data_IF_936608540678
#
_entry.id   IF_936608540678
#
_cell.length_a   1.000
_cell.length_b   1.000
_cell.length_c   1.000
_cell.angle_alpha   90.00
_cell.angle_beta   90.00
_cell.angle_gamma   90.00
#
_symmetry.space_group_name_H-M   'P 1'
#
loop_
_entity.id
_entity.type
_entity.pdbx_description
1 polymer ?
#
# COMPACT_ATOMS: atom_id res chain seq x y z
N UNK A 1 -9.10 -14.76 16.93
CA UNK A 1 -9.30 -14.21 15.40
C UNK A 1 -8.09 -14.89 14.98
N UNK A 2 -8.22 -15.96 13.77
CA UNK A 2 -6.88 -16.76 13.18
C UNK A 2 -6.84 -15.51 11.66
N UNK A 3 -5.71 -14.40 11.69
CA UNK A 3 -5.73 -13.77 10.80
C UNK A 3 -5.37 -14.96 9.87
N UNK A 4 -6.03 -14.92 8.53
CA UNK A 4 -5.91 -15.82 7.58
C UNK A 4 -4.15 -15.85 7.36
N UNK A 5 -3.44 -16.72 7.38
CA UNK A 5 -1.72 -16.43 6.97
C UNK A 5 -2.00 -16.64 5.23
N UNK A 6 -2.34 -15.07 4.41
CA UNK A 6 -1.71 -15.24 3.32
C UNK A 6 -0.25 -15.02 2.84
N UNK A 7 0.02 -16.28 2.50
CA UNK A 7 1.65 -16.49 2.49
C UNK A 7 1.82 -15.14 0.97
N UNK A 8 3.15 -14.88 1.20
CA UNK A 8 3.48 -13.57 0.13
C UNK A 8 3.27 -13.72 -0.91
N UNK A 9 3.52 -14.68 -1.62
CA UNK A 9 3.09 -15.04 -3.03
C UNK A 9 2.03 -15.09 -3.27
N UNK A 10 1.11 -15.55 -2.59
CA UNK A 10 -0.60 -15.54 -2.83
C UNK A 10 -1.16 -14.48 -2.43
N UNK A 11 -1.06 -13.05 -1.97
CA UNK A 11 -1.04 -11.92 -1.43
C UNK A 11 -0.29 -11.34 -3.01
N UNK A 12 0.52 -11.66 -3.34
CA UNK A 12 0.86 -10.88 -4.96
C UNK A 12 -0.14 -11.33 -6.35
N UNK A 13 -0.60 -12.46 -6.03
CA UNK A 13 -1.28 -12.76 -7.45
C UNK A 13 -2.58 -12.00 -7.48
N UNK A 14 -2.95 -11.32 -6.21
CA UNK A 14 -4.68 -10.88 -6.30
C UNK A 14 -4.67 -9.85 -7.04
N UNK A 15 -3.70 -8.76 -6.85
CA UNK A 15 -3.79 -7.61 -7.76
C UNK A 15 -3.81 -7.90 -9.42
N UNK A 16 -2.75 -9.15 -9.95
CA UNK A 16 -3.04 -8.92 -11.00
C UNK A 16 -4.14 -10.02 -12.21
N UNK A 17 -4.67 -10.48 -10.82
CA UNK A 17 -6.21 -11.24 -10.99
C UNK A 17 -7.35 -10.28 -10.92
N UNK A 18 -7.37 -9.19 -10.18
CA UNK A 18 -8.35 -7.83 -9.95
C UNK A 18 -8.33 -7.74 -11.84
N UNK A 19 -7.00 -6.89 -12.01
CA UNK A 19 -6.52 -6.13 -12.99
C UNK A 19 -7.06 -7.42 -14.27
N UNK A 20 -7.03 -8.50 -14.19
CA UNK A 20 -7.83 -9.27 -15.69
C UNK A 20 -8.65 -9.43 -15.19
N UNK A 21 -9.54 -9.87 -14.31
CA UNK A 21 -10.72 -9.74 -14.24
C UNK A 21 -11.59 -8.38 -14.74
N UNK A 22 -10.98 -7.18 -14.41
CA UNK A 22 -11.56 -6.28 -14.45
C UNK A 22 -11.51 -5.94 -16.13
N UNK A 23 -10.36 -6.17 -16.74
CA UNK A 23 -10.22 -6.10 -18.04
C UNK A 23 -11.19 -6.25 -18.65
N UNK A 24 -11.33 -7.67 -18.65
CA UNK A 24 -12.36 -8.99 -18.88
C UNK A 24 -13.12 -7.80 -19.07
N UNK A 25 -14.06 -7.54 -17.82
CA UNK A 25 -15.24 -7.02 -18.19
C UNK A 25 -15.49 -5.96 -18.61
N UNK A 26 -14.35 -5.23 -18.86
CA UNK A 26 -14.19 -3.57 -19.68
C UNK A 26 -14.14 -4.49 -21.12
N UNK A 27 -13.75 -5.89 -21.86
CA UNK A 27 -13.68 -5.77 -23.07
C UNK A 27 -15.12 -6.53 -23.60
N UNK A 28 -15.78 -7.01 -22.43
CA UNK A 28 -17.09 -7.53 -22.46
C UNK A 28 -17.86 -6.70 -22.73
N UNK A 29 -18.47 -5.26 -21.79
CA UNK A 29 -19.15 -4.28 -22.06
C UNK A 29 -18.90 -3.40 -23.18
N UNK A 30 -20.19 -2.81 -23.56
CA UNK A 30 -19.85 -1.99 -24.43
C UNK A 30 -19.63 -0.32 -24.01
N UNK A 31 -19.26 0.59 -24.51
CA UNK A 31 -18.66 1.59 -23.81
C UNK A 31 -19.67 2.51 -23.31
N UNK A 32 -21.24 2.69 -24.07
CA UNK A 32 -21.69 3.27 -24.14
C UNK A 32 -22.69 3.35 -22.65
N UNK A 33 -22.58 1.60 -22.27
CA UNK A 33 -23.07 1.04 -20.97
C UNK A 33 -22.27 1.50 -20.07
N UNK A 34 -21.20 1.48 -20.32
CA UNK A 34 -19.91 2.04 -18.89
C UNK A 34 -19.94 3.26 -18.81
N UNK A 35 -20.14 4.02 -19.78
CA UNK A 35 -20.43 5.94 -19.50
C UNK A 35 -21.57 5.44 -18.44
N UNK A 36 -22.67 4.83 -19.22
CA UNK A 36 -24.24 5.11 -18.16
C UNK A 36 -24.08 4.47 -16.98
N UNK A 37 -23.59 3.57 -16.51
CA UNK A 37 -23.02 3.17 -15.02
C UNK A 37 -22.38 4.18 -14.07
N UNK A 38 -21.34 4.85 -15.18
CA UNK A 38 -20.52 5.94 -14.08
C UNK A 38 -21.70 6.72 -13.75
N UNK A 39 -22.53 7.26 -14.66
CA UNK A 39 -23.43 8.60 -14.44
C UNK A 39 -24.46 8.35 -13.38
N UNK A 40 -24.91 6.72 -13.39
CA UNK A 40 -26.19 6.53 -12.42
C UNK A 40 -25.54 6.01 -11.10
N UNK A 41 -24.25 5.25 -11.13
CA UNK A 41 -24.08 4.92 -9.89
C UNK A 41 -23.09 5.86 -9.22
N UNK A 42 -23.46 6.60 -8.04
CA UNK A 42 -22.78 7.50 -7.65
C UNK A 42 -21.19 6.76 -6.90
N UNK A 43 -21.24 5.53 -6.22
CA UNK A 43 -20.13 4.69 -6.21
C UNK A 43 -18.94 4.01 -6.85
N UNK A 44 -19.56 4.14 -8.34
CA UNK A 44 -18.58 4.82 -9.26
C UNK A 44 -18.00 5.64 -9.73
N UNK A 45 -18.36 6.95 -9.71
CA UNK A 45 -18.13 8.04 -9.85
C UNK A 45 -16.73 8.10 -8.93
N UNK A 46 -15.93 8.94 -9.99
CA UNK A 46 -14.59 9.54 -9.45
C UNK A 46 -14.19 10.43 -7.87
N UNK A 47 -15.89 11.07 -8.22
CA UNK A 47 -15.96 12.08 -6.69
C UNK A 47 -16.71 11.52 -5.84
N UNK A 48 -17.07 10.63 -5.42
CA UNK A 48 -17.33 9.44 -4.40
C UNK A 48 -16.27 9.78 -3.28
N UNK A 49 -17.09 9.71 -2.12
CA UNK A 49 -16.54 10.26 -0.64
C UNK A 49 -15.28 8.54 -0.74
N UNK A 50 -15.53 8.08 -1.09
CA UNK A 50 -14.34 6.67 -0.93
C UNK A 50 -13.42 6.60 -1.52
N UNK A 51 -13.55 7.26 -2.61
CA UNK A 51 -12.56 7.72 -3.81
C UNK A 51 -11.60 8.42 -3.31
N UNK A 52 -12.16 9.80 -2.73
CA UNK A 52 -11.87 10.86 -1.88
C UNK A 52 -10.90 10.97 -0.79
N UNK A 53 -11.68 9.89 -0.28
CA UNK A 53 -11.12 9.19 1.09
C UNK A 53 -9.55 8.32 1.47
N UNK A 54 -9.57 6.96 0.42
CA UNK A 54 -9.46 5.97 0.54
C UNK A 54 -8.01 6.31 -1.13
N UNK A 55 -8.56 7.00 -1.81
CA UNK A 55 -7.38 7.48 -2.88
C UNK A 55 -6.49 8.54 -2.55
N UNK A 56 -7.52 9.60 -2.93
CA UNK A 56 -6.98 10.57 -2.73
C UNK A 56 -5.80 10.93 -1.50
N UNK A 57 -6.81 10.78 -0.21
CA UNK A 57 -6.12 10.98 0.96
C UNK A 57 -5.89 9.56 1.40
N UNK A 58 -5.56 8.43 0.65
CA UNK A 58 -5.00 7.13 0.87
C UNK A 58 -3.92 7.20 1.61
N UNK A 59 -2.54 8.41 1.39
CA UNK A 59 -1.38 8.19 1.92
C UNK A 59 -1.70 8.83 3.61
N UNK A 60 -2.29 9.33 3.91
CA UNK A 60 -2.80 9.92 5.63
C UNK A 60 -3.12 8.48 6.24
N UNK A 61 -4.38 7.91 5.16
CA UNK A 61 -5.38 6.66 5.82
C UNK A 61 -4.23 5.89 6.20
N UNK A 62 -2.99 5.22 5.10
CA UNK A 62 -2.13 4.20 5.36
C UNK A 62 -0.72 4.83 6.32
N UNK A 63 -0.76 5.91 6.67
CA UNK A 63 0.61 6.34 8.17
C UNK A 63 -0.53 5.53 8.85
N UNK A 64 -1.68 6.09 9.16
CA UNK A 64 -2.28 5.74 10.79
C UNK A 64 -2.29 4.66 10.80
N UNK A 65 -2.55 3.81 9.73
CA UNK A 65 -3.06 2.40 9.66
C UNK A 65 -1.63 1.68 10.05
N UNK A 66 -0.29 1.93 9.50
CA UNK A 66 0.92 1.53 9.75
C UNK A 66 1.30 1.95 10.73
N UNK A 67 1.57 3.67 11.18
CA UNK A 67 1.76 3.35 12.54
C UNK A 67 0.94 2.54 13.77
N UNK A 68 -0.14 2.50 13.64
CA UNK A 68 -1.27 1.62 14.53
C UNK A 68 -0.41 -0.10 14.57
N UNK A 69 -0.16 -0.47 13.40
CA UNK A 69 -0.05 -1.85 13.34
C UNK A 69 1.89 -1.84 13.82
N UNK A 70 2.74 -0.77 13.61
CA UNK A 70 3.68 -0.84 13.86
C UNK A 70 3.88 -1.06 15.71
N UNK A 71 2.88 -0.14 16.34
CA UNK A 71 2.85 -0.15 17.84
C UNK A 71 1.85 -1.91 17.93
N UNK A 72 1.51 -2.54 17.15
CA UNK A 72 0.92 -3.63 17.87
C UNK A 72 2.05 -4.72 17.95
N UNK A 73 3.10 -4.32 16.77
CA UNK A 73 4.20 -5.33 16.45
C UNK A 73 5.23 -5.37 17.44
N UNK A 74 5.62 -4.03 17.89
CA UNK A 74 6.49 -3.88 18.52
C UNK A 74 5.90 -4.13 20.51
N UNK A 75 4.72 -3.84 20.74
CA UNK A 75 4.36 -4.39 22.06
C UNK A 75 4.55 -5.86 22.12
N UNK A 76 3.83 -6.64 20.94
CA UNK A 76 3.98 -8.17 21.11
C UNK A 76 5.61 -8.26 20.89
N UNK A 77 6.43 -7.71 20.04
CA UNK A 77 7.90 -8.53 20.23
C UNK A 77 8.57 -8.24 22.00
N UNK A 78 7.79 -6.86 22.45
CA UNK A 78 8.75 -6.24 23.73
C UNK A 78 8.39 -7.38 25.02
N UNK A 79 6.95 -8.11 24.57
CA UNK A 79 6.91 -9.07 25.52
C UNK A 79 7.48 -10.66 25.20
N UNK A 80 7.96 -10.88 23.89
CA UNK A 80 8.69 -12.23 24.22
C UNK A 80 10.55 -12.32 24.88
N UNK A 81 10.80 -11.04 25.23
CA UNK A 81 12.21 -11.03 25.38
C UNK A 81 12.18 -12.10 27.10
N UNK A 82 11.01 -11.66 28.13
CA UNK A 82 10.63 -12.12 28.96
C UNK A 82 10.62 -13.54 28.98
N UNK A 83 10.80 -14.57 28.41
CA UNK A 83 10.59 -15.66 28.18
C UNK A 83 11.77 -17.11 28.19
N UNK A 84 12.79 -16.00 28.18
CA UNK A 84 14.27 -16.70 27.97
C UNK A 84 14.75 -15.63 29.52
N UNK A 85 15.10 -16.08 30.55
CA UNK A 85 15.81 -15.79 31.54
C UNK A 85 17.41 -15.92 31.13
N UNK A 86 17.88 -14.50 30.87
CA UNK A 86 19.78 -15.00 30.76
C UNK A 86 20.18 -13.65 31.20
N UNK A 87 20.57 -13.52 32.65
CA UNK A 87 21.62 -12.82 33.48
C UNK A 87 21.48 -11.32 33.29
N UNK A 88 21.84 -10.54 34.28
CA UNK A 88 22.17 -9.14 34.75
C UNK A 88 21.73 -8.46 34.23
N UNK A 89 21.67 -7.89 32.76
CA UNK A 89 20.94 -6.76 32.14
C UNK A 89 19.99 -7.11 30.89
N UNK A 90 18.77 -7.35 31.57
CA UNK A 90 17.26 -7.75 30.60
C UNK A 90 16.92 -6.50 30.80
N UNK A 91 16.98 -5.34 31.22
CA UNK A 91 16.32 -4.20 30.87
C UNK A 91 17.12 -3.14 29.77
N UNK A 92 18.63 -3.61 29.88
CA UNK A 92 19.45 -2.81 28.89
C UNK A 92 18.99 -3.30 27.26
N UNK A 93 19.28 -4.95 27.70
CA UNK A 93 18.85 -5.87 26.51
C UNK A 93 17.34 -5.35 26.02
N UNK A 94 16.55 -5.45 26.28
CA UNK A 94 15.05 -4.63 26.25
C UNK A 94 14.54 -3.71 25.61
N UNK A 95 15.56 -3.09 26.50
CA UNK A 95 15.25 -1.41 25.03
C UNK A 95 16.48 -1.64 24.48
N UNK A 96 17.33 -1.91 24.38
CA UNK A 96 18.28 -1.93 22.91
C UNK A 96 17.25 -3.11 21.47
N UNK A 97 16.44 -3.84 21.87
CA UNK A 97 15.56 -4.58 21.33
C UNK A 97 14.55 -3.88 20.59
N UNK A 98 13.78 -3.33 21.33
CA UNK A 98 12.83 -2.01 21.32
C UNK A 98 13.23 -0.88 20.34
N UNK A 99 14.53 -0.62 20.29
CA UNK A 99 15.23 0.87 19.48
C UNK A 99 15.12 -0.13 18.47
N UNK A 100 15.81 -1.11 18.32
CA UNK A 100 16.31 -1.25 16.94
C UNK A 100 14.76 -1.81 16.24
N UNK A 101 13.65 -2.33 16.79
CA UNK A 101 11.97 -1.98 15.95
C UNK A 101 12.06 -1.26 15.53
N UNK A 102 12.33 0.23 17.00
CA UNK A 102 11.31 1.45 16.56
C UNK A 102 12.30 1.71 15.09
N UNK A 103 13.78 1.83 15.21
CA UNK A 103 14.49 2.01 13.81
C UNK A 103 13.76 1.22 12.57
N UNK A 104 13.57 0.16 12.84
CA UNK A 104 13.42 -0.52 11.79
C UNK A 104 12.06 0.05 10.95
N UNK A 105 10.83 0.28 12.09
CA UNK A 105 9.21 0.95 11.63
C UNK A 105 9.66 2.01 10.74
N UNK A 106 10.29 3.06 11.69
CA UNK A 106 10.94 4.30 11.13
C UNK A 106 11.26 4.35 9.91
N UNK A 107 12.68 3.33 9.66
CA UNK A 107 13.17 3.32 8.64
C UNK A 107 11.91 2.99 7.22
N UNK A 108 11.68 1.65 7.67
CA UNK A 108 10.46 1.35 6.54
C UNK A 108 9.41 2.13 6.07
N UNK A 109 8.97 3.21 7.22
CA UNK A 109 8.29 4.55 6.79
C UNK A 109 8.72 5.35 6.12
N UNK A 110 10.08 6.07 5.98
CA UNK A 110 10.64 6.74 5.32
C UNK A 110 10.69 6.30 3.74
N UNK A 111 11.46 4.79 4.29
CA UNK A 111 11.82 4.47 2.70
C UNK A 111 10.76 4.39 2.00
N UNK A 112 9.09 3.80 2.46
CA UNK A 112 8.39 3.78 2.05
C UNK A 112 8.03 5.42 0.74
N UNK A 113 7.59 6.19 1.56
CA UNK A 113 7.72 7.81 1.27
C UNK A 113 8.83 8.48 0.16
N UNK A 114 9.71 7.91 0.41
CA UNK A 114 11.09 8.32 -0.44
C UNK A 114 10.78 7.60 -2.09
N UNK A 115 10.83 6.30 -1.83
CA UNK A 115 10.56 5.23 -2.96
C UNK A 115 9.15 5.48 -4.02
N UNK A 116 7.99 5.74 -3.45
CA UNK A 116 7.06 6.51 -3.66
C UNK A 116 6.82 7.51 -4.28
N UNK A 117 7.59 8.64 -3.82
CA UNK A 117 7.84 10.16 -4.33
C UNK A 117 8.72 9.67 -5.34
N UNK A 118 9.81 8.88 -5.42
CA UNK A 118 10.94 8.55 -6.60
C UNK A 118 9.86 7.78 -8.20
N UNK A 119 8.92 6.95 -7.79
CA UNK A 119 7.79 6.43 -8.64
C UNK A 119 7.23 7.80 -9.19
N UNK A 120 6.38 8.34 -8.37
CA UNK A 120 5.56 9.19 -9.22
C UNK A 120 6.67 10.47 -9.81
N UNK A 121 7.94 10.64 -9.59
CA UNK A 121 8.33 11.49 -10.44
C UNK A 121 8.71 10.74 -11.50
N UNK A 122 9.09 9.54 -11.85
CA UNK A 122 9.16 8.86 -13.40
C UNK A 122 8.10 8.79 -13.69
N UNK A 123 6.89 8.59 -13.28
CA UNK A 123 5.27 8.34 -13.83
C UNK A 123 5.13 10.28 -14.65
N UNK A 124 5.38 11.32 -13.81
CA UNK A 124 5.32 12.68 -13.80
C UNK A 124 6.31 12.91 -15.64
N UNK A 125 7.62 12.48 -15.05
CA UNK A 125 8.24 12.80 -16.05
C UNK A 125 7.82 11.68 -17.58
N UNK A 126 7.38 10.75 -17.96
CA UNK A 126 7.29 10.53 -18.49
C UNK A 126 5.51 10.71 -19.35
N UNK A 127 4.86 10.64 -18.57
CA UNK A 127 3.46 11.89 -18.76
C UNK A 127 3.94 13.20 -19.58
N UNK A 128 4.85 13.82 -19.38
CA UNK A 128 5.46 14.78 -20.15
C UNK A 128 6.26 14.70 -21.51
N UNK A 129 6.96 13.64 -21.51
CA UNK A 129 7.88 13.47 -21.75
C UNK A 129 6.86 12.92 -23.69
N UNK A 130 5.75 12.17 -23.28
CA UNK A 130 5.04 11.88 -24.37
C UNK A 130 3.96 12.90 -24.70
N UNK A 131 4.09 13.86 -24.02
CA UNK A 131 3.18 15.00 -25.01
C UNK A 131 2.13 15.51 -24.11
N UNK A 132 2.26 15.14 -22.38
CA UNK A 132 1.28 15.82 -21.87
C UNK A 132 1.73 17.07 -21.14
N UNK A 133 1.00 17.80 -20.68
CA UNK A 133 1.07 19.73 -21.00
C UNK A 133 -0.08 20.01 -20.13
N UNK A 134 -0.05 21.07 -19.54
CA UNK A 134 -1.21 21.99 -18.81
C UNK A 134 -1.55 23.37 -19.55
N UNK A 135 -2.82 23.13 -19.64
CA UNK A 135 -3.53 24.19 -20.36
C UNK A 135 -3.55 25.56 -19.69
N UNK A 136 -3.42 25.64 -18.54
CA UNK A 136 -3.53 26.90 -17.90
C UNK A 136 -2.38 27.38 -17.12
N UNK A 137 -1.11 26.80 -17.18
CA UNK A 137 0.21 27.10 -16.77
C UNK A 137 1.76 26.40 -17.29
N UNK A 138 2.31 27.10 -18.03
CA UNK A 138 3.63 26.80 -18.97
C UNK A 138 4.80 26.46 -17.74
N UNK A 139 4.94 25.35 -17.58
CA UNK A 139 6.10 24.82 -16.10
C UNK A 139 5.14 24.54 -15.04
N UNK A 140 4.56 23.52 -15.29
CA UNK A 140 3.84 22.48 -14.08
C UNK A 140 4.57 20.95 -14.79
N UNK A 141 5.14 20.17 -13.33
CA UNK A 141 6.15 19.14 -13.75
C UNK A 141 4.84 18.53 -13.39
N UNK A 142 3.84 18.27 -12.98
CA UNK A 142 2.99 17.38 -12.68
C UNK A 142 1.42 17.50 -12.63
N UNK A 143 1.08 16.26 -13.25
CA UNK A 143 -0.78 16.47 -13.92
C UNK A 143 -1.13 16.96 -12.24
N UNK A 144 -1.25 16.32 -11.04
CA UNK A 144 -1.89 16.64 -10.03
C UNK A 144 -1.62 17.72 -9.54
N UNK A 145 -0.68 18.56 -10.06
CA UNK A 145 -0.26 19.86 -9.37
C UNK A 145 -1.01 21.08 -10.46
N UNK A 146 -1.26 20.27 -11.57
CA UNK A 146 -2.03 21.25 -12.94
C UNK A 146 -3.56 21.12 -12.14
N UNK A 147 -4.32 19.75 -11.72
CA UNK A 147 -5.17 19.99 -11.44
C UNK A 147 -6.06 20.39 -10.04
N UNK A 148 -4.54 20.45 -9.24
CA UNK A 148 -4.51 21.44 -7.76
C UNK A 148 -5.35 22.94 -7.91
N UNK A 149 -4.18 23.32 -9.21
CA UNK A 149 -4.59 24.82 -9.36
C UNK A 149 -5.95 25.06 -10.30
N UNK A 150 -7.00 24.24 -10.47
CA UNK A 150 -7.79 24.16 -11.79
C UNK A 150 -7.85 24.11 -12.51
N UNK A 151 -6.41 23.58 -13.48
CA UNK A 151 -5.96 23.39 -14.61
C UNK A 151 -6.78 22.35 -15.40
N UNK A 152 -6.24 21.95 -16.47
CA UNK A 152 -6.42 20.53 -17.31
C UNK A 152 -5.57 20.34 -18.01
N UNK A 153 -4.98 19.06 -17.93
CA UNK A 153 -4.36 18.47 -18.22
C UNK A 153 -4.30 17.57 -19.08
N UNK A 154 -3.56 17.83 -20.68
CA UNK A 154 -4.52 17.25 -22.08
C UNK A 154 -2.98 17.18 -22.59
N UNK A 155 -3.56 15.74 -23.42
CA UNK A 155 -2.46 14.52 -24.19
C UNK A 155 -1.75 14.00 -22.95
N UNK A 156 -0.24 13.09 -23.69
CA UNK A 156 0.24 12.21 -23.07
C UNK A 156 0.07 11.18 -22.09
N UNK A 157 0.76 10.03 -22.13
CA UNK A 157 0.30 8.72 -21.98
C UNK A 157 0.53 8.90 -19.86
N UNK A 158 -0.64 8.72 -19.92
CA UNK A 158 -1.25 8.53 -18.32
C UNK A 158 -1.36 7.47 -17.81
N UNK A 159 -0.23 6.98 -17.14
CA UNK A 159 0.25 5.71 -16.43
C UNK A 159 -0.74 5.90 -15.65
N UNK A 160 -1.33 4.57 -15.11
CA UNK A 160 -2.40 4.75 -13.69
C UNK A 160 -1.75 5.03 -12.54
N UNK A 161 -1.68 6.23 -12.16
CA UNK A 161 -1.28 6.36 -10.29
C UNK A 161 -2.16 5.90 -9.72
N UNK A 162 -3.70 5.38 -9.59
CA UNK A 162 -4.52 4.88 -8.64
C UNK A 162 -3.81 3.36 -8.22
N UNK A 163 -3.55 2.84 -9.40
CA UNK A 163 -2.94 1.68 -9.21
C UNK A 163 -1.73 1.42 -8.84
N UNK A 164 -0.92 2.17 -9.46
CA UNK A 164 0.87 2.25 -8.98
C UNK A 164 0.31 2.45 -7.11
N UNK A 165 -0.11 3.38 -7.07
CA UNK A 165 -0.51 4.04 -5.54
C UNK A 165 -1.23 2.70 -4.66
N UNK A 166 -2.43 2.17 -4.66
CA UNK A 166 -2.87 1.75 -4.02
C UNK A 166 -2.67 0.61 -3.92
N UNK A 167 -2.08 -0.74 -5.21
CA UNK A 167 -1.33 -1.58 -5.09
C UNK A 167 0.01 -1.04 -3.93
N UNK A 168 1.00 -0.39 -3.94
CA UNK A 168 2.16 -0.36 -3.29
C UNK A 168 1.57 0.29 -1.63
N UNK A 169 0.61 0.33 -1.34
CA UNK A 169 0.63 0.90 0.29
C UNK A 169 -0.19 -0.19 0.68
N UNK A 170 -1.67 -1.11 -0.01
CA UNK A 170 -2.01 -2.44 0.14
C UNK A 170 -0.78 -3.34 0.45
N UNK A 171 0.08 -3.56 -0.66
CA UNK A 171 0.90 -5.02 -0.40
C UNK A 171 1.91 -4.19 0.92
N UNK A 172 2.58 -3.47 1.26
CA UNK A 172 3.00 -3.31 2.20
C UNK A 172 2.29 -3.58 3.83
N UNK A 173 0.86 -3.23 3.60
CA UNK A 173 0.35 -3.43 5.04
C UNK A 173 -0.11 -4.74 5.19
N UNK A 174 -0.67 -6.14 3.75
CA UNK A 174 -0.40 -7.02 4.02
C UNK A 174 0.76 -7.87 3.96
N UNK A 175 1.67 -7.16 3.67
CA UNK A 175 3.36 -7.56 4.20
C UNK A 175 3.45 -7.63 5.97
N UNK A 176 2.95 -6.37 5.82
CA UNK A 176 3.24 -6.71 7.82
C UNK A 176 1.99 -6.70 8.36
N UNK A 177 1.25 -7.33 8.03
CA UNK A 177 -0.12 -8.57 8.67
C UNK A 177 0.57 -9.50 8.45
N UNK A 178 1.16 -10.12 7.30
CA UNK A 178 1.80 -11.44 7.23
C UNK A 178 2.70 -11.68 8.90
N UNK A 179 3.56 -10.54 8.49
CA UNK A 179 4.69 -10.42 9.58
C UNK A 179 4.02 -10.83 11.23
N UNK A 180 2.70 -9.83 11.00
CA UNK A 180 2.45 -10.26 12.48
C UNK A 180 1.32 -11.12 13.17
N UNK A 181 0.89 -12.05 11.80
CA UNK A 181 0.09 -13.19 11.87
C UNK A 181 1.68 -14.54 12.82
N UNK A 182 2.74 -14.55 11.61
CA UNK A 182 3.65 -15.21 12.34
C UNK A 182 4.00 -14.93 13.58
N UNK A 183 4.46 -13.70 14.01
CA UNK A 183 4.76 -13.51 15.41
C UNK A 183 3.50 -13.73 16.11
N UNK A 184 1.95 -14.09 16.42
CA UNK A 184 0.95 -14.71 16.48
C UNK A 184 1.14 -16.06 16.32
N UNK A 185 1.17 -16.61 15.40
CA UNK A 185 1.54 -18.11 15.23
C UNK A 185 2.28 -18.97 16.46
N UNK A 186 3.50 -17.82 16.25
CA UNK A 186 4.90 -18.10 17.92
C UNK A 186 4.06 -18.46 18.91
N UNK A 187 3.26 -17.43 19.02
CA UNK A 187 2.71 -17.34 19.78
C UNK A 187 1.31 -17.83 21.06
N UNK A 188 0.83 -18.61 19.87
CA UNK A 188 -0.58 -19.40 20.20
C UNK A 188 0.14 -20.48 20.89
N UNK A 189 1.10 -21.08 20.73
CA UNK A 189 1.71 -21.93 21.90
C UNK A 189 1.55 -21.44 23.31
N UNK A 190 2.10 -20.30 23.11
CA UNK A 190 2.13 -19.94 24.77
C UNK A 190 0.84 -18.63 24.90
N UNK A 191 -0.19 -19.42 25.76
CA UNK A 191 -1.34 -18.71 25.60
C UNK A 191 -1.87 -17.11 26.19
N UNK A 192 -1.60 -16.41 25.30
CA UNK A 192 -1.63 -15.19 26.03
C UNK A 192 -3.09 -14.06 24.95
N UNK A 193 -4.06 -14.36 25.74
CA UNK A 193 -5.42 -13.33 24.76
C UNK A 193 -5.31 -12.47 23.73
N UNK A 194 -5.24 -12.54 22.70
CA UNK A 194 -5.17 -10.56 21.84
C UNK A 194 -6.18 -9.77 22.19
N UNK A 195 -5.42 -8.66 22.85
CA UNK A 195 -6.42 -7.52 23.59
C UNK A 195 -7.47 -7.37 22.40
N UNK A 196 -9.08 -7.17 22.82
CA UNK A 196 -9.53 -6.58 22.13
C UNK A 196 -9.40 -5.33 21.21
N UNK A 197 -8.77 -4.42 21.57
CA UNK A 197 -8.36 -3.14 20.97
C UNK A 197 -7.33 -3.92 19.50
N UNK A 198 -6.47 -4.70 19.86
CA UNK A 198 -5.75 -4.95 18.72
C UNK A 198 -6.45 -5.88 17.35
N UNK A 199 -7.51 -6.52 17.91
CA UNK A 199 -8.12 -7.25 17.03
C UNK A 199 -9.07 -6.04 16.04
N UNK A 200 -9.66 -4.59 17.31
CA UNK A 200 -10.65 -4.14 16.25
C UNK A 200 -9.32 -3.30 15.40
N UNK A 201 -8.07 -3.13 15.74
CA UNK A 201 -7.27 -2.24 14.60
C UNK A 201 -6.77 -3.77 13.34
N UNK A 202 -6.79 -4.40 13.92
CA UNK A 202 -6.76 -5.64 12.42
C UNK A 202 -7.95 -5.60 11.77
N UNK A 203 -9.07 -5.78 12.19
CA UNK A 203 -10.49 -5.55 11.47
C UNK A 203 -10.64 -4.06 10.63
N UNK A 204 -10.07 -3.18 11.28
CA UNK A 204 -10.16 -1.98 10.46
C UNK A 204 -8.95 -1.96 9.32
N UNK A 205 -7.80 -2.46 9.56
CA UNK A 205 -6.98 -2.52 8.49
C UNK A 205 -7.20 -3.72 7.15
N UNK A 206 -8.17 -4.48 7.71
CA UNK A 206 -8.60 -5.47 6.19
C UNK A 206 -9.49 -4.38 5.92
N UNK A 207 -10.68 -3.74 6.45
CA UNK A 207 -11.53 -3.47 5.76
C UNK A 207 -10.97 -2.51 4.90
N UNK A 208 -10.02 -1.50 5.59
CA UNK A 208 -9.48 -0.64 4.32
C UNK A 208 -8.89 -1.30 3.48
N UNK A 209 -8.51 -2.54 3.37
CA UNK A 209 -7.50 -3.17 2.11
C UNK A 209 -8.66 -3.97 1.15
N UNK A 210 -9.68 -4.11 1.82
CA UNK A 210 -10.97 -5.05 0.87
C UNK A 210 -11.98 -3.43 0.13
N UNK A 211 -11.50 -2.04 0.47
CA UNK A 211 -12.00 -1.34 0.40
C UNK A 211 -11.39 -0.54 -0.90
N UNK A 212 -9.68 -0.53 -0.90
CA UNK A 212 -8.77 -0.55 -2.07
C UNK A 212 -8.85 -1.16 -3.46
N UNK A 213 -9.49 -2.79 -2.78
CA UNK A 213 -9.21 -3.21 -3.17
C UNK A 213 -10.59 -3.32 -4.52
N UNK A 214 -11.95 -3.06 -4.00
CA UNK A 214 -12.73 -2.19 -4.72
C UNK A 214 -12.30 -1.21 -5.52
N UNK A 215 -11.99 -0.05 -5.03
CA UNK A 215 -11.12 0.44 -6.03
C UNK A 215 -10.65 0.50 -7.06
N UNK A 216 -9.45 0.00 -6.86
CA UNK A 216 -8.56 -1.05 -8.31
C UNK A 216 -9.61 -1.96 -9.08
N UNK A 217 -10.67 -2.61 -8.67
CA UNK A 217 -11.58 -2.99 -9.34
C UNK A 217 -12.50 -2.06 -10.13
N UNK A 218 -12.92 -1.12 -9.65
CA UNK A 218 -14.01 -0.42 -10.61
C UNK A 218 -12.70 0.45 -11.03
N UNK A 219 -11.83 0.76 -10.80
CA UNK A 219 -10.55 1.46 -11.79
C UNK A 219 -10.17 0.87 -13.01
N UNK A 220 -9.90 -0.70 -12.50
CA UNK A 220 -9.73 -1.71 -13.90
C UNK A 220 -10.81 -2.03 -15.29
N UNK A 221 -12.11 -1.82 -14.73
CA UNK A 221 -13.33 -1.72 -15.57
C UNK A 221 -13.55 -0.35 -15.92
N UNK A 222 -13.74 0.43 -15.54
CA UNK A 222 -13.73 1.77 -15.63
C UNK A 222 -12.57 3.11 -16.37
N UNK A 223 -11.63 3.11 -16.39
CA UNK A 223 -11.01 4.16 -15.94
C UNK A 223 -9.64 3.56 -16.65
N UNK A 224 -8.85 4.58 -17.51
CA UNK A 224 -7.60 4.07 -18.14
C UNK A 224 -7.30 2.84 -19.67
N UNK A 225 -6.65 3.22 -20.22
CA UNK A 225 -6.41 2.15 -21.11
C UNK A 225 -5.46 0.89 -20.21
N UNK A 226 -5.85 0.01 -21.56
CA UNK A 226 -5.03 -1.16 -20.84
C UNK A 226 -3.44 -1.09 -20.30
N UNK A 227 -2.67 -0.79 -21.45
CA UNK A 227 -1.11 -0.40 -20.98
C UNK A 227 -1.15 0.57 -19.74
N UNK A 228 -2.08 1.66 -19.51
CA UNK A 228 -1.35 3.00 -18.36
C UNK A 228 -2.17 1.47 -17.20
N UNK A 229 -2.97 0.37 -17.11
CA UNK A 229 -3.42 -0.28 -16.05
C UNK A 229 -2.27 -1.12 -15.74
N UNK A 230 -1.45 -1.79 -16.55
CA UNK A 230 -0.67 -2.63 -16.46
C UNK A 230 1.04 -1.96 -16.26
N UNK A 231 0.94 -0.71 -16.80
CA UNK A 231 2.05 -0.18 -16.29
C UNK A 231 2.29 0.20 -14.56
N UNK A 232 1.14 0.68 -14.58
CA UNK A 232 0.40 1.38 -12.81
C UNK A 232 0.54 -0.15 -11.81
N UNK A 233 0.16 -1.19 -12.74
CA UNK A 233 0.48 -2.18 -11.51
C UNK A 233 1.75 -2.49 -11.30
N UNK A 234 2.54 -2.79 -12.70
CA UNK A 234 4.13 -3.48 -12.14
C UNK A 234 4.74 -2.46 -11.32
N UNK A 235 4.77 -0.98 -11.22
CA UNK A 235 4.86 0.23 -10.34
C UNK A 235 4.42 -0.15 -9.10
N UNK A 236 3.12 -0.36 -8.85
CA UNK A 236 2.96 -0.44 -7.42
C UNK A 236 3.89 -1.93 -6.90
N UNK A 237 4.30 -3.00 -7.34
CA UNK A 237 5.19 -3.86 -7.00
C UNK A 237 6.12 -3.32 -6.70
N UNK A 238 6.66 -2.24 -6.80
CA UNK A 238 7.90 -1.66 -6.63
C UNK A 238 8.34 -1.62 -5.52
N UNK A 239 7.88 -0.41 -4.35
CA UNK A 239 7.99 -0.36 -3.01
C UNK A 239 8.42 -1.58 -2.45
N UNK A 240 7.03 -2.46 -2.56
CA UNK A 240 7.09 -3.77 -1.35
C UNK A 240 7.79 -4.73 -1.66
N UNK A 241 8.47 -5.11 -2.94
CA UNK A 241 9.61 -5.84 -3.19
C UNK A 241 10.81 -5.27 -3.04
N UNK A 242 11.02 -4.03 -3.15
CA UNK A 242 12.29 -3.76 -2.49
C UNK A 242 12.24 -3.46 -0.84
N UNK A 243 11.33 -3.17 -0.13
CA UNK A 243 11.62 -3.02 1.26
C UNK A 243 11.01 -4.73 2.02
N UNK A 244 10.56 -5.58 1.64
CA UNK A 244 10.38 -7.05 1.81
C UNK A 244 11.15 -8.19 1.25
N UNK A 245 11.59 -7.80 0.30
CA UNK A 245 12.25 -9.02 -0.46
C UNK A 245 13.91 -8.80 -0.73
N UNK A 246 14.11 -7.34 -1.27
CA UNK A 246 15.18 -6.91 -1.72
C UNK A 246 16.07 -6.54 -0.17
N UNK A 247 15.61 -6.02 0.48
CA UNK A 247 16.59 -5.76 1.57
C UNK A 247 17.18 -6.59 2.82
N UNK A 248 15.48 -7.05 3.24
CA UNK A 248 15.79 -8.93 3.63
C UNK A 248 16.75 -9.94 3.60
N UNK A 249 16.87 -9.62 1.98
CA UNK A 249 17.37 -11.08 1.09
C UNK A 249 19.24 -10.43 1.18
N UNK A 250 19.51 -8.79 1.58
CA UNK A 250 20.69 -8.49 1.36
C UNK A 250 21.10 -8.31 2.76
N UNK A 251 22.27 -9.25 3.08
CA UNK A 251 23.07 -9.33 4.68
C UNK A 251 23.52 -7.62 5.24
N UNK A 252 23.84 -7.16 4.09
CA UNK A 252 24.66 -5.65 4.66
C UNK A 252 23.42 -4.41 5.03
N UNK A 253 22.62 -4.72 3.64
CA UNK A 253 21.26 -3.71 3.99
C UNK A 253 20.44 -4.21 4.96
N UNK A 254 20.26 -5.64 5.17
CA UNK A 254 19.39 -5.69 6.68
C UNK A 254 20.23 -5.67 7.98
N UNK A 255 21.27 -5.60 8.05
CA UNK A 255 22.26 -4.76 8.82
C UNK A 255 21.78 -3.39 9.27
N UNK A 256 22.29 -2.57 8.21
CA UNK A 256 22.16 -1.21 8.01
C UNK A 256 20.74 -0.94 8.40
N UNK A 257 19.62 -1.84 7.65
CA UNK A 257 18.36 -0.79 8.04
C UNK A 257 17.04 -1.19 9.06
N UNK A 258 17.91 -2.55 9.48
CA UNK A 258 16.78 -3.15 9.66
C UNK A 258 16.99 -3.83 10.93
N UNK A 259 18.12 -3.54 11.66
CA UNK A 259 19.18 -3.81 12.89
C UNK A 259 19.71 -2.74 13.33
#
# INVERSE_FOLDING_TARGET
>A
MKILPIPWPQICYIYPTILFIGVLINSLLPNETLQSHKSNYYVLNSKNIFNQVMAYNGNKVWSILFILLSVIQIRLQSTNINLLPRHVDSAASKRRHVNSLIKQYVIKFVLKNVLLAFLFLIIDSLFILTGGECNLIEDIWSAEHCKAKGGRWEGGFDISGHFCFLINISLILWSELSLLNKVLEDREETFTKIDKWMEGVIVIILGCLYLWMGILFVTAVYYHTLLEKILGCILGFVCPIVMYYFIPNNVKLKQTLYK
#
